data_IF_440216342115
#
_entry.id   IF_440216342115
#
_cell.length_a   1.000
_cell.length_b   1.000
_cell.length_c   1.000
_cell.angle_alpha   90.00
_cell.angle_beta   90.00
_cell.angle_gamma   90.00
#
_symmetry.space_group_name_H-M   'P 1'
#
loop_
_entity.id
_entity.type
_entity.pdbx_description
1 polymer ?
#
# COMPACT_ATOMS: atom_id res chain seq x y z
N UNK A 1 13.87 17.29 -7.05
CA UNK A 1 12.97 16.10 -6.52
C UNK A 1 13.92 15.05 -6.78
N UNK A 2 14.10 14.11 -5.61
CA UNK A 2 14.86 13.12 -6.00
C UNK A 2 13.98 11.32 -6.89
N UNK A 3 14.55 10.81 -7.44
CA UNK A 3 14.09 9.91 -7.93
C UNK A 3 12.88 8.98 -7.57
N UNK A 4 13.43 8.74 -6.39
CA UNK A 4 12.21 8.24 -5.80
C UNK A 4 10.90 8.87 -5.08
N UNK A 5 11.32 10.33 -4.69
CA UNK A 5 10.12 11.30 -4.76
C UNK A 5 9.15 11.25 -6.01
N UNK A 6 9.55 11.19 -7.33
CA UNK A 6 9.01 11.61 -8.83
C UNK A 6 8.51 9.87 -9.17
N UNK A 7 8.77 8.89 -8.40
CA UNK A 7 8.73 7.75 -8.70
C UNK A 7 7.06 7.52 -7.61
N UNK A 8 7.18 7.78 -6.71
CA UNK A 8 6.14 7.58 -5.32
C UNK A 8 4.59 8.68 -6.00
N UNK A 9 4.87 9.96 -6.42
CA UNK A 9 4.65 10.60 -6.79
C UNK A 9 3.58 10.14 -8.01
N UNK A 10 4.36 9.49 -9.25
CA UNK A 10 3.54 8.55 -9.91
C UNK A 10 2.28 7.74 -9.75
N UNK A 11 3.11 6.93 -8.92
CA UNK A 11 2.26 5.68 -8.33
C UNK A 11 1.09 6.12 -7.83
N UNK A 12 1.33 6.99 -7.37
CA UNK A 12 -0.44 7.91 -5.94
C UNK A 12 -1.25 8.38 -7.26
N UNK A 13 -0.50 8.83 -8.33
CA UNK A 13 -1.31 9.65 -9.48
C UNK A 13 -1.88 8.37 -9.88
N UNK A 14 -1.20 7.64 -10.37
CA UNK A 14 -2.27 6.35 -10.94
C UNK A 14 -3.51 5.79 -9.93
N UNK A 15 -3.07 5.82 -8.74
CA UNK A 15 -3.95 4.73 -7.81
C UNK A 15 -5.39 5.98 -8.05
N UNK A 16 -4.89 7.43 -7.76
CA UNK A 16 -6.01 8.23 -7.81
C UNK A 16 -7.01 8.14 -8.96
N UNK A 17 -6.16 8.15 -9.84
CA UNK A 17 -6.76 8.22 -11.53
C UNK A 17 -7.72 7.15 -11.58
N UNK A 18 -7.58 5.66 -10.55
CA UNK A 18 -8.19 4.45 -10.71
C UNK A 18 -9.07 4.41 -9.40
N UNK A 19 -9.59 5.59 -9.14
CA UNK A 19 -11.02 6.30 -8.14
C UNK A 19 -10.51 5.97 -6.81
N UNK A 20 -8.95 5.88 -6.64
CA UNK A 20 -8.86 5.84 -4.64
C UNK A 20 -8.87 7.71 -4.47
N UNK A 21 -9.68 7.53 -3.95
CA UNK A 21 -9.78 9.47 -2.86
C UNK A 21 -9.33 9.14 -1.41
N UNK A 22 -9.57 7.75 -1.00
CA UNK A 22 -9.49 7.87 0.54
C UNK A 22 -8.55 7.12 0.86
N UNK A 23 -7.67 7.35 1.73
CA UNK A 23 -6.55 6.97 2.49
C UNK A 23 -6.05 6.60 3.84
N UNK A 24 -6.40 5.58 4.10
CA UNK A 24 -6.14 5.08 5.92
C UNK A 24 -4.28 4.92 5.91
N UNK A 25 -3.88 5.53 6.75
CA UNK A 25 -2.29 5.53 6.66
C UNK A 25 -1.92 4.91 8.38
N UNK A 26 -0.53 4.27 8.12
CA UNK A 26 -0.23 3.91 9.63
C UNK A 26 1.39 4.56 9.15
N UNK A 27 1.65 5.03 9.52
CA UNK A 27 3.28 6.09 10.05
C UNK A 27 4.28 5.17 10.19
N UNK A 28 4.83 5.18 9.30
CA UNK A 28 6.37 4.47 9.74
C UNK A 28 7.43 4.94 8.98
N UNK A 29 9.31 4.84 9.38
CA UNK A 29 9.97 5.65 8.86
C UNK A 29 9.86 5.03 7.15
N UNK A 30 9.97 3.78 6.69
CA UNK A 30 9.80 3.12 5.36
C UNK A 30 9.04 3.36 4.69
N UNK A 31 7.73 4.05 4.95
CA UNK A 31 7.08 4.22 4.37
C UNK A 31 6.78 6.22 4.15
N UNK A 32 7.49 7.06 4.52
CA UNK A 32 7.94 8.07 4.74
C UNK A 32 7.76 9.10 3.54
N UNK A 33 8.71 8.24 2.16
CA UNK A 33 8.15 9.11 0.58
C UNK A 33 6.24 9.18 0.39
N UNK A 34 6.22 8.04 0.72
CA UNK A 34 4.58 8.18 0.45
C UNK A 34 3.55 8.78 1.17
N UNK A 35 3.91 8.80 2.32
CA UNK A 35 3.36 9.89 3.20
C UNK A 35 3.60 11.32 3.38
N UNK A 36 4.69 11.83 2.79
CA UNK A 36 5.26 13.05 2.35
C UNK A 36 4.24 13.54 1.20
N UNK A 37 4.24 12.69 -0.29
CA UNK A 37 2.98 12.82 -1.04
C UNK A 37 2.26 13.11 -0.77
N UNK A 38 1.19 12.18 0.07
CA UNK A 38 -0.57 12.17 0.21
C UNK A 38 -0.33 13.43 1.59
N UNK A 39 1.16 13.42 2.22
CA UNK A 39 0.24 15.05 2.90
C UNK A 39 -0.29 16.50 2.18
N UNK A 40 0.75 16.16 0.76
CA UNK A 40 0.45 17.66 0.24
C UNK A 40 -0.46 17.43 -0.77
N UNK A 41 -1.50 16.11 -0.87
CA UNK A 41 -2.42 16.39 -1.67
C UNK A 41 -3.74 16.96 -1.08
N UNK A 42 -3.98 18.26 -0.86
CA UNK A 42 -4.82 18.26 -0.01
C UNK A 42 -6.62 17.98 -0.84
N UNK A 43 -6.53 17.28 -1.47
CA UNK A 43 -8.29 16.70 -2.32
C UNK A 43 -8.26 15.66 -1.60
N UNK A 44 -7.31 14.68 -0.93
CA UNK A 44 -7.35 13.62 -0.67
C UNK A 44 -8.04 13.47 0.89
N UNK A 45 -9.01 12.01 0.87
CA UNK A 45 -9.50 11.96 2.41
C UNK A 45 -8.03 11.39 3.06
N UNK A 46 -7.99 11.47 4.24
CA UNK A 46 -6.46 10.44 4.82
C UNK A 46 -7.04 10.92 6.46
N UNK A 47 -7.08 9.30 6.82
CA UNK A 47 -7.22 8.75 7.88
C UNK A 47 -5.71 8.20 8.92
N UNK A 48 -5.44 8.64 9.62
CA UNK A 48 -3.67 8.28 10.57
C UNK A 48 -4.75 6.89 11.42
N UNK A 49 -3.76 6.11 11.93
CA UNK A 49 -4.16 4.83 12.99
C UNK A 49 -2.41 4.68 12.82
N UNK A 50 -2.37 3.89 14.40
CA UNK A 50 -1.31 3.71 14.96
C UNK A 50 -1.58 1.84 14.78
N UNK A 51 -2.92 1.16 15.09
CA UNK A 51 -2.59 -0.52 14.54
C UNK A 51 -3.08 -0.85 13.32
N UNK A 52 -2.53 -1.81 12.13
CA UNK A 52 -1.93 -1.59 11.21
C UNK A 52 -3.44 -2.59 10.53
N UNK A 53 -3.96 -3.20 11.64
CA UNK A 53 -5.27 -4.54 11.67
C UNK A 53 -6.17 -3.43 11.69
N UNK A 54 -6.13 -2.79 13.00
CA UNK A 54 -6.92 -1.81 12.85
C UNK A 54 -7.72 -0.90 11.81
N UNK A 55 -6.33 -0.10 11.16
CA UNK A 55 -6.44 0.64 10.72
C UNK A 55 -7.23 -0.21 8.84
N UNK A 56 -6.65 -1.59 8.48
CA UNK A 56 -7.17 -2.38 7.77
C UNK A 56 -8.52 -2.62 7.71
N UNK A 57 -9.46 -3.16 8.60
CA UNK A 57 -10.76 -2.95 9.30
C UNK A 57 -11.47 -1.72 8.87
N UNK A 58 -10.78 -0.49 9.43
CA UNK A 58 -11.28 0.66 9.41
C UNK A 58 -11.58 1.02 7.67
N UNK A 59 -10.50 0.78 7.11
CA UNK A 59 -10.72 1.07 5.65
C UNK A 59 -12.25 0.17 4.89
N UNK A 60 -11.99 -1.23 5.53
CA UNK A 60 -12.76 -2.31 4.90
C UNK A 60 -14.66 -1.47 5.53
N UNK A 61 -14.46 -0.81 6.51
CA UNK A 61 -15.85 -0.14 6.91
C UNK A 61 -15.99 0.72 6.08
N UNK A 62 -14.92 1.78 5.62
CA UNK A 62 -15.59 2.85 4.92
C UNK A 62 -15.40 2.21 3.60
N UNK A 63 -14.95 0.77 2.85
CA UNK A 63 -15.33 0.91 1.51
C UNK A 63 -17.20 0.11 1.57
N UNK A 64 -17.52 -0.34 2.70
CA UNK A 64 -18.83 -0.48 3.22
C UNK A 64 -19.84 0.58 2.61
N UNK A 65 -19.25 1.76 3.47
CA UNK A 65 -20.37 2.80 3.79
C UNK A 65 -20.28 3.45 2.42
N UNK A 66 -19.36 3.67 1.54
CA UNK A 66 -19.53 4.48 0.08
C UNK A 66 -19.20 3.66 -0.94
N UNK A 67 -18.92 2.42 -0.99
CA UNK A 67 -18.97 1.48 -2.17
C UNK A 67 -17.38 1.56 -2.90
N UNK A 68 -16.72 2.61 -2.47
CA UNK A 68 -15.45 2.70 -3.61
C UNK A 68 -14.23 2.50 -2.89
N UNK A 69 -13.61 2.18 -3.50
CA UNK A 69 -12.16 1.58 -2.96
C UNK A 69 -11.44 2.23 -2.47
N UNK A 70 -10.99 1.92 -1.09
CA UNK A 70 -9.82 2.56 -0.08
C UNK A 70 -8.49 1.72 0.20
N UNK A 71 -7.78 2.63 0.09
CA UNK A 71 -6.36 2.45 0.29
C UNK A 71 -5.50 2.24 1.88
N UNK A 72 -5.03 1.25 2.13
CA UNK A 72 -4.56 1.24 3.10
C UNK A 72 -2.38 1.12 2.98
N UNK A 73 -1.57 2.31 3.76
CA UNK A 73 -0.55 2.71 3.58
C UNK A 73 -0.13 2.42 5.23
N UNK A 74 1.02 1.29 4.82
CA UNK A 74 1.85 0.91 6.04
C UNK A 74 3.29 0.85 5.61
N UNK A 75 4.32 0.53 6.84
CA UNK A 75 5.93 0.32 6.73
C UNK A 75 5.85 -0.63 6.22
N UNK A 76 7.09 -1.56 5.93
CA UNK A 76 7.20 -2.72 6.30
C UNK A 76 7.53 -3.95 7.36
N UNK A 77 7.41 -5.03 6.83
CA UNK A 77 7.50 -6.03 7.98
C UNK A 77 6.39 -6.52 8.56
N UNK A 78 5.96 -6.42 9.73
CA UNK A 78 4.45 -6.95 10.75
C UNK A 78 4.06 -5.98 10.07
N UNK A 79 4.15 -4.73 10.19
CA UNK A 79 3.25 -4.18 9.87
C UNK A 79 1.88 -4.07 8.21
N UNK A 80 2.88 -4.79 7.63
CA UNK A 80 2.23 -5.63 6.37
C UNK A 80 1.54 -6.59 6.92
N UNK A 81 2.12 -7.66 7.62
CA UNK A 81 1.46 -8.88 7.82
C UNK A 81 0.22 -8.52 8.63
N UNK A 82 0.29 -7.76 9.63
CA UNK A 82 -1.26 -7.31 10.33
C UNK A 82 -2.13 -6.96 9.87
N UNK A 83 -2.10 -6.61 7.81
CA UNK A 83 -3.55 -6.90 7.51
C UNK A 83 -3.89 -7.66 6.94
N UNK A 84 -3.65 -8.71 7.01
CA UNK A 84 -3.85 -10.08 6.35
C UNK A 84 -5.27 -10.38 7.08
N UNK A 85 -5.52 -9.91 8.28
CA UNK A 85 -7.26 -10.60 8.77
C UNK A 85 -8.31 -9.65 7.86
N UNK A 86 -7.96 -8.78 8.08
CA UNK A 86 -8.94 -7.34 7.07
C UNK A 86 -8.82 -8.27 5.45
N UNK A 87 -7.60 -8.14 5.36
CA UNK A 87 -7.74 -9.11 3.48
C UNK A 87 -8.29 -10.24 3.26
N UNK A 88 -8.38 -11.16 4.16
CA UNK A 88 -9.39 -12.59 3.97
C UNK A 88 -10.90 -11.82 4.33
N UNK A 89 -10.79 -11.41 4.62
CA UNK A 89 -12.59 -10.61 5.14
C UNK A 89 -12.94 -10.01 4.09
N UNK A 90 -12.07 -8.71 3.35
CA UNK A 90 -12.36 -8.23 2.16
C UNK A 90 -12.25 -9.31 0.57
N UNK A 91 -11.92 -9.75 0.72
CA UNK A 91 -11.86 -11.18 -0.14
C UNK A 91 -13.06 -11.80 -0.53
N UNK A 92 -13.72 -12.20 0.75
CA UNK A 92 -14.60 -13.19 0.49
C UNK A 92 -15.66 -12.14 0.56
N UNK A 93 -15.95 -11.19 1.07
CA UNK A 93 -16.93 -10.06 1.29
C UNK A 93 -16.91 -9.07 -0.29
N UNK A 94 -15.71 -9.79 -1.20
CA UNK A 94 -15.83 -8.85 -2.43
C UNK A 94 -15.57 -7.71 -2.60
N UNK A 95 -14.75 -7.13 -1.79
CA UNK A 95 -14.37 -5.42 -1.58
C UNK A 95 -13.06 -4.93 -1.80
N UNK A 96 -13.10 -3.96 -2.82
CA UNK A 96 -11.89 -3.11 -3.10
C UNK A 96 -11.01 -2.72 -2.38
N UNK A 97 -10.12 -3.23 -1.51
CA UNK A 97 -8.98 -3.03 -0.45
C UNK A 97 -7.93 -2.61 -0.89
N UNK A 98 -7.28 -1.59 -1.38
CA UNK A 98 -6.18 -1.44 -1.93
C UNK A 98 -5.13 -1.95 -0.75
N UNK A 99 -3.62 -1.99 -1.01
CA UNK A 99 -2.88 -2.71 -0.16
C UNK A 99 -1.96 -1.86 -0.47
N UNK A 100 -0.93 -0.43 0.07
CA UNK A 100 0.07 -0.32 -0.50
C UNK A 100 1.02 -0.62 0.74
N UNK A 101 2.24 -1.09 0.43
CA UNK A 101 3.10 -1.62 1.63
C UNK A 101 4.73 -1.04 1.24
N UNK A 102 5.16 0.04 2.38
CA UNK A 102 6.44 0.21 1.79
C UNK A 102 7.42 -1.09 2.03
N UNK A 103 8.62 -1.37 1.02
CA UNK A 103 9.18 -2.43 1.34
C UNK A 103 10.93 -2.10 1.90
N UNK A 104 11.75 -3.10 1.84
CA UNK A 104 13.25 -2.56 1.93
C UNK A 104 13.37 -2.54 0.31
N UNK A 105 14.38 -2.06 -0.14
CA UNK A 105 15.16 -2.78 -1.25
C UNK A 105 15.18 -3.97 -1.72
N UNK A 106 15.24 -4.42 -2.70
CA UNK A 106 14.50 -6.37 -3.06
C UNK A 106 16.22 -6.77 -2.65
N UNK A 107 17.23 -6.23 -2.90
CA UNK A 107 18.31 -7.08 -2.44
C UNK A 107 18.50 -6.98 -0.47
N UNK A 108 17.71 -6.56 0.35
CA UNK A 108 17.79 -7.32 1.53
C UNK A 108 17.02 -7.84 1.90
N UNK A 109 15.85 -8.57 0.71
CA UNK A 109 15.32 -10.04 1.16
C UNK A 109 15.92 -11.27 1.36
N UNK A 110 15.76 -12.01 2.49
CA UNK A 110 16.06 -13.00 3.32
C UNK A 110 17.60 -12.25 3.90
N UNK A 111 17.83 -11.77 4.06
CA UNK A 111 19.00 -11.28 5.01
C UNK A 111 19.31 -10.79 6.22
N UNK A 112 17.82 -11.20 6.48
CA UNK A 112 17.61 -11.21 7.92
C UNK A 112 17.54 -9.58 8.47
N UNK A 113 17.58 -8.37 7.56
CA UNK A 113 17.59 -7.47 8.34
C UNK A 113 16.36 -6.84 8.88
N UNK A 114 16.46 -5.77 9.55
CA UNK A 114 15.31 -5.56 11.10
C UNK A 114 14.23 -5.16 10.67
N UNK A 115 12.82 -5.47 10.12
CA UNK A 115 11.58 -5.29 9.99
C UNK A 115 11.26 -5.82 8.09
N UNK A 116 12.25 -6.74 7.82
CA UNK A 116 12.35 -7.13 6.50
C UNK A 116 11.74 -8.44 6.61
N UNK A 117 10.74 -8.97 5.55
CA UNK A 117 9.77 -10.34 5.58
C UNK A 117 9.88 -10.55 4.11
N UNK A 118 9.33 -11.39 4.06
CA UNK A 118 9.11 -11.89 2.37
C UNK A 118 7.95 -11.35 2.36
N UNK A 119 7.74 -10.03 1.85
CA UNK A 119 6.66 -9.31 1.87
C UNK A 119 5.75 -9.34 0.48
N UNK A 120 6.29 -9.69 -1.25
CA UNK A 120 5.87 -9.29 -2.21
C UNK A 120 4.95 -10.71 -2.27
N UNK A 121 4.43 -11.94 -1.74
CA UNK A 121 3.40 -12.58 -1.76
C UNK A 121 2.99 -13.05 -0.79
N UNK A 122 3.09 -12.17 0.56
CA UNK A 122 2.36 -12.20 1.89
C UNK A 122 1.13 -12.64 2.03
N UNK A 123 0.19 -11.98 1.00
CA UNK A 123 -1.55 -12.59 1.10
C UNK A 123 -1.90 -13.62 0.26
N UNK A 124 -1.04 -14.20 -0.15
CA UNK A 124 -1.11 -15.11 -1.15
C UNK A 124 -2.48 -14.99 -2.24
N UNK A 125 -2.95 -15.55 -2.20
CA UNK A 125 -4.77 -16.16 -2.75
C UNK A 125 -5.68 -15.00 -2.42
N UNK A 126 -5.54 -14.41 -1.31
CA UNK A 126 -6.00 -13.04 -0.92
C UNK A 126 -6.15 -11.75 -1.29
N UNK A 127 -4.88 -11.47 -1.90
CA UNK A 127 -5.11 -9.97 -2.61
C UNK A 127 -3.67 -10.65 -4.03
N UNK A 128 -3.53 -10.42 -4.84
CA UNK A 128 -2.21 -10.63 -5.67
C UNK A 128 -1.73 -9.50 -5.21
N UNK A 129 -0.59 -9.52 -5.95
CA UNK A 129 1.17 -8.84 -5.68
C UNK A 129 1.47 -7.76 -6.88
N UNK A 130 1.51 -6.56 -6.79
CA UNK A 130 2.66 -5.78 -7.62
C UNK A 130 4.00 -5.46 -6.89
N UNK A 131 4.87 -6.04 -7.59
CA UNK A 131 5.62 -6.10 -6.25
C UNK A 131 6.89 -4.95 -7.41
N UNK A 132 6.94 -3.73 -6.93
CA UNK A 132 7.57 -2.49 -7.11
C UNK A 132 9.22 -2.52 -7.05
N UNK A 133 10.21 -3.15 -7.29
CA UNK A 133 11.16 -3.67 -6.94
C UNK A 133 12.38 -2.14 -7.34
N UNK A 134 11.67 -1.63 -8.36
CA UNK A 134 12.58 -0.35 -8.80
C UNK A 134 12.01 0.42 -8.97
N UNK A 135 12.02 2.17 -9.45
CA UNK A 135 10.72 2.79 -10.28
C UNK A 135 11.06 2.74 -11.69
N UNK A 136 11.26 1.77 -12.04
CA UNK A 136 11.51 1.11 -13.60
C UNK A 136 10.29 0.33 -13.82
N UNK A 137 10.22 -0.70 -12.26
CA UNK A 137 9.18 -1.63 -12.42
C UNK A 137 7.87 -1.40 -12.42
N UNK A 138 7.38 0.36 -12.37
CA UNK A 138 6.13 0.98 -12.19
C UNK A 138 5.73 0.98 -13.63
N UNK A 139 4.05 0.35 -13.88
CA UNK A 139 3.91 0.11 -15.42
C UNK A 139 3.02 1.40 -15.83
N UNK A 140 2.39 1.57 -17.02
CA UNK A 140 1.62 2.67 -17.37
C UNK A 140 0.43 2.89 -16.50
N UNK A 141 -0.50 1.79 -16.89
CA UNK A 141 -1.30 1.87 -15.48
C UNK A 141 -1.16 0.51 -14.94
N UNK A 142 -0.92 0.45 -13.40
CA UNK A 142 -0.92 -0.21 -12.12
C UNK A 142 -2.22 -0.99 -11.67
N UNK A 143 -3.60 -0.74 -12.13
CA UNK A 143 -4.61 -1.10 -11.84
C UNK A 143 -5.21 -1.72 -12.92
N UNK A 144 -4.65 -1.53 -14.22
CA UNK A 144 -5.65 -2.05 -15.59
C UNK A 144 -6.16 -3.41 -14.98
N UNK A 145 -5.47 -4.33 -14.64
CA UNK A 145 -6.25 -5.62 -14.50
C UNK A 145 -6.78 -6.00 -13.06
N UNK A 146 -7.04 -4.55 -11.91
CA UNK A 146 -7.80 -4.83 -11.34
C UNK A 146 -9.06 -4.72 -11.37
N UNK A 147 -9.99 -5.68 -10.74
CA UNK A 147 -11.48 -6.04 -11.08
C UNK A 147 -12.26 -5.10 -10.16
N UNK A 148 -11.68 -4.20 -8.95
CA UNK A 148 -12.58 -3.74 -8.05
C UNK A 148 -13.41 -4.59 -7.34
N UNK A 149 -13.22 -5.83 -7.45
CA UNK A 149 -14.00 -6.92 -6.58
C UNK A 149 -12.93 -7.50 -5.94
N UNK A 150 -12.15 -7.28 -5.62
CA UNK A 150 -10.88 -8.44 -4.10
C UNK A 150 -9.93 -7.08 -4.16
N UNK A 151 -9.30 -7.84 -3.12
CA UNK A 151 -8.48 -6.97 -2.31
C UNK A 151 -6.84 -7.11 -3.34
N UNK A 152 -6.47 -5.40 -3.57
CA UNK A 152 -4.98 -6.15 -4.36
C UNK A 152 -3.63 -5.29 -3.59
N UNK A 153 -2.47 -6.36 -3.67
CA UNK A 153 -1.58 -5.50 -3.16
C UNK A 153 -0.47 -5.11 -4.12
N UNK A 154 0.55 -3.99 -3.66
CA UNK A 154 0.82 -3.02 -4.16
C UNK A 154 2.23 -3.07 -3.06
N UNK A 155 3.41 -3.83 -3.44
CA UNK A 155 4.52 -4.01 -2.54
C UNK A 155 5.67 -3.27 -3.19
N UNK A 156 6.16 -1.82 -2.28
CA UNK A 156 7.19 -0.85 -3.17
C UNK A 156 8.09 -0.97 -2.57
N UNK A 157 9.62 -1.16 -2.88
CA UNK A 157 10.69 -1.16 -2.61
C UNK A 157 11.26 0.21 -2.52
N UNK A 158 11.28 1.03 -1.38
CA UNK A 158 12.21 2.32 -1.06
C UNK A 158 13.60 1.90 -0.82
N UNK A 159 14.18 3.25 -0.96
CA UNK A 159 15.70 3.35 -0.40
C UNK A 159 15.23 3.67 1.15
N UNK A 160 16.49 3.49 1.96
CA UNK A 160 16.65 4.31 3.10
C UNK A 160 15.93 5.62 2.82
N UNK A 161 15.27 6.16 3.82
CA UNK A 161 15.29 7.57 4.48
C UNK A 161 16.54 8.11 4.09
N UNK A 162 16.60 9.22 3.49
CA UNK A 162 17.82 10.17 3.72
C UNK A 162 17.76 10.45 5.34
N UNK A 163 19.18 10.52 5.88
CA UNK A 163 19.53 10.67 6.92
C UNK A 163 19.06 12.18 7.41
#
# INVERSE_FOLDING_TARGET
>A
MSASASFVKSLLAQCCLGGICEWVVCPGARNMALLQVLAAAEDLVKWTHFDERSAAFFALGRIQDMGLPVAVVTTSGTAAAELLPAVVEAYYERRPLLLLTADRPADYRGSAAPQAIEQADLFGIYAPTIDLETPDSLPEDILEDWDYASPLHINVCLPDPDP
#
